data_IF_652799795895
#
_entry.id   IF_652799795895
#
_cell.length_a   1.000
_cell.length_b   1.000
_cell.length_c   1.000
_cell.angle_alpha   90.00
_cell.angle_beta   90.00
_cell.angle_gamma   90.00
#
_symmetry.space_group_name_H-M   'P 1'
#
loop_
_entity.id
_entity.type
_entity.pdbx_description
1 polymer ?
#
# COMPACT_ATOMS: atom_id res chain seq x y z
N UNK A 1 -2.04 -15.04 19.21
CA UNK A 1 -2.78 -15.03 19.20
C UNK A 1 -3.42 -13.51 19.04
N UNK A 2 -3.36 -12.73 18.04
CA UNK A 2 -4.24 -11.25 18.72
C UNK A 2 -5.11 -11.18 18.84
N UNK A 3 -5.96 -10.12 19.88
CA UNK A 3 -7.32 -10.49 19.87
C UNK A 3 -7.82 -8.93 19.34
N UNK A 4 -8.41 -9.45 18.06
CA UNK A 4 -9.30 -8.66 17.02
C UNK A 4 -10.68 -8.13 17.98
N UNK A 5 -11.43 -6.80 18.10
CA UNK A 5 -11.93 -5.89 18.74
C UNK A 5 -12.59 -5.33 17.27
N UNK A 6 -14.15 -5.27 17.45
CA UNK A 6 -15.44 -4.39 16.28
C UNK A 6 -16.01 -3.86 17.63
N UNK A 7 -15.80 -2.73 17.21
CA UNK A 7 -16.68 -2.43 18.13
C UNK A 7 -17.54 -0.81 17.58
N UNK A 8 -19.04 -0.55 17.76
CA UNK A 8 -19.92 0.36 16.69
C UNK A 8 -20.48 1.04 18.18
N UNK A 9 -21.23 2.00 17.84
CA UNK A 9 -22.28 3.01 18.90
C UNK A 9 -23.24 2.02 19.01
N UNK A 10 -23.78 1.81 17.79
CA UNK A 10 -25.17 0.67 17.68
C UNK A 10 -24.72 -0.32 16.24
N UNK A 11 -25.27 -1.25 16.36
CA UNK A 11 -25.78 -1.91 15.78
C UNK A 11 -26.74 -2.73 15.35
N UNK A 12 -27.55 -2.76 14.31
CA UNK A 12 -28.87 -3.30 13.91
C UNK A 12 -29.04 -4.98 13.54
N UNK A 13 -29.34 -5.81 13.96
CA UNK A 13 -29.17 -7.14 12.98
C UNK A 13 -30.13 -7.73 12.95
N UNK A 14 -30.37 -7.57 11.36
CA UNK A 14 -31.61 -8.40 10.44
C UNK A 14 -31.06 -9.79 10.50
N UNK A 15 -31.73 -10.97 11.27
CA UNK A 15 -31.70 -12.20 11.56
C UNK A 15 -32.16 -12.88 9.74
N UNK A 16 -33.43 -12.45 9.26
CA UNK A 16 -33.52 -12.49 8.07
C UNK A 16 -33.23 -12.87 7.02
N UNK A 17 -32.44 -11.50 6.68
CA UNK A 17 -31.42 -11.24 5.95
C UNK A 17 -29.95 -11.14 6.06
N UNK A 18 -30.00 -12.08 6.79
CA UNK A 18 -28.30 -12.13 7.76
C UNK A 18 -27.72 -11.13 7.59
N UNK A 19 -28.16 -9.67 7.60
CA UNK A 19 -27.50 -8.50 7.63
C UNK A 19 -27.11 -8.15 8.77
N UNK A 20 -26.07 -7.49 9.04
CA UNK A 20 -25.60 -6.55 10.04
C UNK A 20 -25.18 -4.88 9.80
N UNK A 21 -25.94 -4.25 10.25
CA UNK A 21 -25.95 -2.82 9.93
C UNK A 21 -25.21 -2.02 11.14
N UNK A 22 -24.09 -1.19 10.90
CA UNK A 22 -23.59 -0.64 12.21
C UNK A 22 -24.01 0.61 11.80
N UNK A 23 -23.85 1.70 12.62
CA UNK A 23 -24.81 2.82 12.55
C UNK A 23 -23.40 3.83 13.48
N UNK A 24 -23.29 4.98 12.94
CA UNK A 24 -22.45 6.29 13.68
C UNK A 24 -21.12 5.63 13.15
N UNK A 25 -19.87 5.43 14.54
CA UNK A 25 -18.69 5.36 14.09
C UNK A 25 -18.18 3.97 14.68
N UNK A 26 -17.46 3.15 13.46
CA UNK A 26 -17.24 1.98 13.35
C UNK A 26 -16.03 1.57 13.63
N UNK A 27 -15.36 1.31 14.80
CA UNK A 27 -13.87 0.80 14.99
C UNK A 27 -13.60 -0.52 15.15
N UNK A 28 -12.25 -0.49 14.08
CA UNK A 28 -11.83 -2.09 14.37
C UNK A 28 -10.09 -1.86 14.93
N UNK A 29 -9.94 -2.76 15.33
CA UNK A 29 -8.79 -2.99 16.04
C UNK A 29 -8.05 -4.19 15.63
N UNK A 30 -6.89 -4.73 15.19
CA UNK A 30 -6.23 -6.04 15.09
C UNK A 30 -4.75 -5.09 15.61
N UNK A 31 -3.61 -6.38 16.21
CA UNK A 31 -2.24 -6.16 16.38
C UNK A 31 -1.47 -4.84 15.49
N UNK A 32 -1.79 -4.82 14.24
CA UNK A 32 -0.84 -4.38 13.19
C UNK A 32 -2.33 -3.57 11.89
N UNK A 33 -3.41 -3.28 12.46
CA UNK A 33 -4.20 -2.50 11.64
C UNK A 33 -5.20 -1.71 12.62
N UNK A 34 -5.40 -0.83 12.21
CA UNK A 34 -6.56 0.46 13.13
C UNK A 34 -7.39 1.07 11.98
N UNK A 35 -9.17 0.84 11.77
CA UNK A 35 -9.70 1.05 10.78
C UNK A 35 -10.33 1.88 11.50
N UNK A 36 -11.07 2.93 11.37
CA UNK A 36 -12.46 3.94 12.12
C UNK A 36 -13.13 4.36 10.63
N UNK A 37 -14.29 4.05 10.79
CA UNK A 37 -15.26 4.15 9.59
C UNK A 37 -16.20 4.59 10.29
N UNK A 38 -17.40 5.44 9.13
CA UNK A 38 -18.92 5.98 9.49
C UNK A 38 -19.55 5.09 8.84
N UNK A 39 -20.51 4.50 10.03
CA UNK A 39 -21.61 3.34 9.24
C UNK A 39 -21.04 1.92 8.98
N UNK A 40 -21.81 1.16 8.36
CA UNK A 40 -21.68 0.03 7.60
C UNK A 40 -22.37 -0.77 7.32
N UNK A 41 -23.04 -1.48 6.79
CA UNK A 41 -23.23 -3.03 6.07
C UNK A 41 -22.71 -4.00 6.19
N UNK A 42 -23.04 -5.32 6.79
CA UNK A 42 -22.17 -6.40 6.30
C UNK A 42 -23.61 -7.42 6.03
N UNK A 43 -23.68 -8.21 4.63
CA UNK A 43 -25.15 -9.21 4.29
C UNK A 43 -23.91 -10.45 3.21
N UNK A 44 -23.98 -11.37 3.82
CA UNK A 44 -23.88 -12.38 3.10
C UNK A 44 -22.08 -12.68 2.32
N UNK A 45 -21.32 -12.06 3.49
CA UNK A 45 -20.00 -12.36 2.83
C UNK A 45 -19.30 -11.00 2.21
N UNK A 46 -20.44 -9.89 1.88
CA UNK A 46 -19.82 -8.81 1.27
C UNK A 46 -19.89 -7.96 2.77
N UNK A 47 -19.38 -6.53 2.33
CA UNK A 47 -19.46 -5.42 3.35
C UNK A 47 -19.19 -4.14 2.86
N UNK A 48 -20.05 -3.29 3.50
CA UNK A 48 -19.38 -2.06 3.09
C UNK A 48 -19.49 -0.75 4.17
N UNK A 49 -18.24 0.01 4.21
CA UNK A 49 -17.64 1.17 5.08
C UNK A 49 -17.73 2.95 4.23
N UNK A 50 -18.39 3.45 4.64
CA UNK A 50 -17.75 5.17 4.17
C UNK A 50 -17.40 6.04 5.16
N UNK A 51 -16.09 6.31 4.50
CA UNK A 51 -15.02 7.53 5.23
C UNK A 51 -14.28 6.30 6.26
N UNK A 52 -13.78 5.22 5.67
CA UNK A 52 -12.81 4.94 6.37
C UNK A 52 -11.29 5.31 6.27
N UNK A 53 -10.80 5.19 7.84
CA UNK A 53 -9.48 5.85 7.58
C UNK A 53 -8.76 4.74 8.87
N UNK A 54 -7.90 4.39 8.48
CA UNK A 54 -6.66 3.25 8.15
C UNK A 54 -5.38 3.36 8.60
N UNK A 55 -5.15 3.10 10.16
CA UNK A 55 -3.87 3.11 10.13
C UNK A 55 -3.23 1.61 10.15
N UNK A 56 -1.77 1.37 10.09
CA UNK A 56 -0.60 -0.18 9.66
C UNK A 56 0.24 0.30 10.82
N UNK A 57 0.01 -0.33 12.26
CA UNK A 57 0.83 0.36 13.07
C UNK A 57 1.96 -0.19 13.40
N UNK A 58 2.44 -1.24 12.84
CA UNK A 58 3.84 -1.88 12.34
C UNK A 58 4.29 -1.56 11.38
N UNK A 59 3.71 -0.31 10.47
CA UNK A 59 4.71 0.20 9.26
C UNK A 59 5.05 1.83 9.62
N UNK A 60 3.68 1.94 10.47
CA UNK A 60 3.65 3.60 10.64
C UNK A 60 3.16 4.27 9.41
N UNK A 61 2.00 3.37 8.48
CA UNK A 61 1.56 4.05 7.74
C UNK A 61 0.30 4.46 8.31
N UNK A 62 -0.48 5.27 7.41
CA UNK A 62 -1.85 5.79 7.89
C UNK A 62 -2.42 5.99 6.49
N UNK A 63 -3.84 6.20 6.61
CA UNK A 63 -4.80 6.38 5.19
C UNK A 63 -6.23 6.55 4.83
N UNK A 64 -6.25 6.84 4.52
CA UNK A 64 -8.39 7.17 4.28
C UNK A 64 -8.89 6.62 3.03
N UNK A 65 -9.86 6.57 2.85
CA UNK A 65 -11.26 5.88 1.74
C UNK A 65 -12.15 6.58 2.12
N UNK A 66 -12.51 6.96 0.76
CA UNK A 66 -14.23 7.83 0.48
C UNK A 66 -15.18 6.52 1.34
N UNK A 67 -15.05 5.38 0.29
CA UNK A 67 -15.77 3.69 0.27
C UNK A 67 -14.76 3.17 0.22
N UNK A 68 -15.21 2.00 1.02
CA UNK A 68 -14.39 0.74 1.50
C UNK A 68 -15.62 -0.57 0.95
N UNK A 69 -15.63 -1.28 -0.08
CA UNK A 69 -16.40 -2.80 -0.08
C UNK A 69 -15.36 -4.12 0.13
N UNK A 70 -16.20 -4.68 0.90
CA UNK A 70 -15.87 -5.82 0.77
C UNK A 70 -16.58 -6.94 -0.37
N UNK A 71 -16.10 -7.62 -1.32
CA UNK A 71 -17.01 -8.71 -1.83
C UNK A 71 -16.30 -10.14 -1.69
N UNK A 72 -17.05 -11.22 -1.32
CA UNK A 72 -17.38 -12.16 -1.44
C UNK A 72 -15.93 -12.37 -0.63
N UNK A 73 -15.96 -12.01 0.76
CA UNK A 73 -15.05 -12.06 1.67
C UNK A 73 -13.64 -11.60 1.87
N UNK A 74 -13.16 -11.95 0.22
CA UNK A 74 -12.18 -12.10 -0.25
C UNK A 74 -11.20 -10.73 -1.10
N UNK A 75 -12.52 -9.81 -1.95
CA UNK A 75 -11.85 -8.65 -2.53
C UNK A 75 -12.22 -7.16 -1.86
N UNK A 76 -11.29 -6.54 -1.47
CA UNK A 76 -11.14 -5.13 -0.83
C UNK A 76 -11.11 -4.14 -1.93
N UNK A 77 -12.40 -3.49 -2.48
CA UNK A 77 -12.53 -2.28 -3.31
C UNK A 77 -12.29 -0.66 -2.50
N UNK A 78 -11.30 -0.40 -2.69
CA UNK A 78 -10.84 1.30 -1.87
C UNK A 78 -11.39 2.19 -3.19
N UNK A 79 -11.95 3.41 -2.94
CA UNK A 79 -12.31 4.58 -3.74
C UNK A 79 -12.00 5.70 -2.88
N UNK A 80 -11.16 6.57 -3.69
CA UNK A 80 -10.93 7.96 -2.92
C UNK A 80 -9.65 7.33 -2.09
N UNK A 81 -8.31 6.72 -2.53
CA UNK A 81 -7.69 6.34 -1.34
C UNK A 81 -6.72 7.64 -1.05
N UNK A 82 -6.36 7.85 -0.04
CA UNK A 82 -4.99 8.19 0.71
C UNK A 82 -4.38 7.71 1.33
N UNK A 83 -2.90 7.21 0.74
CA UNK A 83 -1.97 7.17 1.96
C UNK A 83 -0.63 7.90 1.84
N UNK A 84 -0.35 7.26 3.05
CA UNK A 84 1.36 8.36 3.48
C UNK A 84 1.73 7.40 4.69
N UNK A 85 3.38 7.66 4.68
CA UNK A 85 4.11 7.02 6.05
C UNK A 85 4.43 8.12 6.47
N UNK A 86 4.01 9.45 6.03
CA UNK A 86 4.37 10.36 7.08
C UNK A 86 3.70 10.74 8.78
N UNK A 87 4.39 10.91 9.67
CA UNK A 87 3.79 11.00 10.74
C UNK A 87 2.67 11.69 10.89
N UNK A 88 1.93 11.90 12.07
CA UNK A 88 0.65 12.90 12.29
C UNK A 88 0.64 14.30 12.33
N UNK A 89 0.10 14.75 11.67
CA UNK A 89 0.55 16.85 11.12
C UNK A 89 1.70 16.44 10.32
N UNK A 90 2.20 15.58 9.55
CA UNK A 90 2.79 16.06 8.53
C UNK A 90 2.15 15.27 6.99
N UNK A 91 2.07 15.74 5.95
CA UNK A 91 1.55 15.00 4.80
C UNK A 91 2.67 15.68 3.70
N UNK A 92 4.02 15.45 3.83
CA UNK A 92 5.36 15.84 2.65
C UNK A 92 5.09 15.10 1.60
N UNK A 93 4.87 13.64 1.72
CA UNK A 93 4.03 13.23 0.83
C UNK A 93 3.21 12.03 0.93
N UNK A 94 2.03 12.54 -0.33
CA UNK A 94 1.08 11.05 -0.19
C UNK A 94 1.36 10.85 -1.54
N UNK A 95 0.38 9.27 -1.35
CA UNK A 95 -0.26 8.64 -2.36
C UNK A 95 -1.75 8.73 -3.03
N UNK A 96 -2.14 9.25 -3.77
CA UNK A 96 -3.90 9.22 -4.23
C UNK A 96 -4.27 7.86 -5.09
N UNK A 97 -5.02 7.55 -4.96
CA UNK A 97 -5.76 6.50 -5.88
C UNK A 97 -7.15 6.68 -6.02
N UNK A 98 -7.62 7.33 -7.48
CA UNK A 98 -8.62 6.76 -7.77
C UNK A 98 -9.72 5.24 -7.04
N UNK A 99 -8.85 4.01 -7.35
CA UNK A 99 -9.14 3.28 -6.84
C UNK A 99 -8.42 2.53 -6.63
N UNK A 100 -8.71 1.48 -5.45
CA UNK A 100 -7.59 0.56 -5.39
C UNK A 100 -9.11 -0.80 -5.09
N UNK A 101 -8.03 -2.15 -5.95
CA UNK A 101 -9.00 -3.54 -5.46
C UNK A 101 -7.68 -4.18 -4.93
N UNK A 102 -8.17 -4.87 -3.69
CA UNK A 102 -7.22 -5.68 -3.12
C UNK A 102 -7.76 -7.53 -3.37
N UNK A 103 -7.06 -8.39 -3.77
CA UNK A 103 -7.47 -9.48 -4.00
C UNK A 103 -6.72 -10.09 -2.96
N UNK A 104 -7.07 -10.32 -1.44
CA UNK A 104 -6.90 -11.88 -0.72
C UNK A 104 -6.55 -12.84 -0.96
N UNK A 105 -6.85 -13.56 -2.15
CA UNK A 105 -6.58 -14.99 -2.69
C UNK A 105 -5.50 -15.02 -3.37
N UNK A 106 -5.46 -14.20 -4.48
CA UNK A 106 -4.37 -14.17 -5.19
C UNK A 106 -3.20 -12.94 -4.39
N UNK A 107 -3.62 -12.73 -3.67
CA UNK A 107 -2.35 -11.81 -2.49
C UNK A 107 -1.76 -10.14 -3.96
N UNK A 108 -2.89 -9.71 -4.61
CA UNK A 108 -2.49 -9.02 -5.46
C UNK A 108 -3.44 -7.65 -5.05
N UNK A 109 -3.08 -6.52 -5.22
CA UNK A 109 -3.59 -5.86 -5.13
C UNK A 109 -3.68 -4.67 -6.82
N UNK A 110 -4.65 -3.74 -6.97
CA UNK A 110 -4.43 -3.47 -8.41
C UNK A 110 -5.02 -1.67 -7.95
N UNK A 111 -4.50 -0.85 -8.73
CA UNK A 111 -4.47 0.54 -8.60
C UNK A 111 -4.79 1.40 -9.88
N UNK A 112 -5.83 2.25 -9.68
CA UNK A 112 -6.14 3.35 -10.89
C UNK A 112 -5.84 4.85 -10.83
N UNK A 113 -5.66 5.33 -11.32
CA UNK A 113 -5.76 7.00 -11.59
C UNK A 113 -4.39 7.20 -10.20
N UNK A 114 -3.20 6.19 -10.12
CA UNK A 114 -2.64 6.40 -8.94
C UNK A 114 -1.55 7.74 -9.24
N UNK A 115 -1.50 8.88 -8.34
CA UNK A 115 -0.89 10.00 -8.28
C UNK A 115 0.17 9.75 -6.63
N UNK A 116 1.72 10.42 -6.77
CA UNK A 116 2.24 10.39 -5.94
C UNK A 116 2.53 11.94 -5.72
N UNK A 117 1.83 12.19 -4.87
CA UNK A 117 2.47 13.78 -5.02
C UNK A 117 3.27 14.30 -3.52
N UNK A 118 4.01 15.30 -3.77
CA UNK A 118 5.24 15.50 -2.96
C UNK A 118 4.74 17.55 -2.40
N UNK A 119 4.70 17.70 -1.01
CA UNK A 119 4.49 19.10 -1.23
C UNK A 119 3.50 20.25 -2.11
N UNK A 120 2.29 19.04 -2.14
CA UNK A 120 1.05 19.28 -2.64
C UNK A 120 0.86 19.22 -4.11
N UNK A 121 2.29 18.63 -4.83
CA UNK A 121 2.43 18.63 -6.06
C UNK A 121 2.63 16.99 -6.69
N UNK A 122 1.60 16.72 -7.99
CA UNK A 122 2.15 15.79 -8.58
C UNK A 122 3.17 15.40 -8.92
N UNK A 123 4.50 14.52 -8.54
CA UNK A 123 5.31 14.56 -9.06
C UNK A 123 5.59 12.83 -10.18
N UNK A 124 4.59 12.24 -9.64
CA UNK A 124 4.53 11.06 -10.44
C UNK A 124 2.84 10.45 -10.74
N UNK A 125 2.38 10.26 -11.99
CA UNK A 125 1.13 9.56 -12.41
C UNK A 125 1.14 8.42 -13.41
N UNK A 126 0.65 7.45 -12.95
CA UNK A 126 0.21 6.42 -13.44
C UNK A 126 -1.68 5.80 -13.67
N UNK A 127 -1.74 5.62 -14.78
CA UNK A 127 -3.27 5.12 -14.54
C UNK A 127 -3.56 3.76 -13.95
N UNK A 128 -2.41 3.24 -14.23
CA UNK A 128 -2.97 1.82 -13.50
C UNK A 128 -1.13 1.19 -12.79
N UNK A 129 -1.81 0.52 -11.91
CA UNK A 129 -0.91 -0.21 -11.05
C UNK A 129 -0.96 -1.50 -11.16
N UNK A 130 0.11 -2.61 -10.30
CA UNK A 130 -0.26 -3.46 -9.58
C UNK A 130 1.20 -3.61 -8.69
N UNK A 131 0.87 -4.15 -7.68
CA UNK A 131 1.29 -4.43 -6.30
C UNK A 131 1.40 -5.72 -5.47
N UNK A 132 1.92 -6.26 -5.03
CA UNK A 132 1.56 -7.40 -4.19
C UNK A 132 1.26 -7.15 -2.78
N UNK A 133 0.23 -7.44 -1.96
CA UNK A 133 -0.11 -7.48 -0.83
C UNK A 133 -0.08 -8.66 -0.18
N UNK A 134 0.76 -8.54 1.03
CA UNK A 134 1.14 -9.91 2.11
C UNK A 134 2.65 -10.22 1.79
N UNK A 135 2.70 -11.51 2.12
CA UNK A 135 4.11 -12.05 2.15
C UNK A 135 4.24 -13.02 1.18
N UNK A 136 3.37 -12.76 0.12
CA UNK A 136 3.27 -13.82 -1.30
C UNK A 136 4.67 -13.06 -2.36
N UNK A 137 5.77 -13.71 -2.37
CA UNK A 137 6.53 -13.50 -3.29
C UNK A 137 6.37 -13.22 -4.93
N UNK A 138 5.51 -12.56 -4.66
CA UNK A 138 4.65 -11.72 -6.32
C UNK A 138 5.48 -10.68 -6.86
N UNK A 139 5.91 -10.92 -8.21
CA UNK A 139 6.52 -9.63 -9.07
C UNK A 139 5.79 -8.42 -9.23
N UNK A 140 6.00 -7.11 -9.18
CA UNK A 140 5.20 -5.63 -8.83
C UNK A 140 6.11 -4.57 -8.03
N UNK A 141 5.32 -3.68 -7.95
CA UNK A 141 6.33 -2.34 -7.75
C UNK A 141 6.11 -2.58 -5.80
N UNK A 142 7.02 -2.15 -5.42
CA UNK A 142 7.40 -1.93 -4.04
C UNK A 142 6.86 -0.75 -3.25
N UNK A 143 6.46 -0.23 -2.38
CA UNK A 143 6.46 0.98 -1.63
C UNK A 143 7.46 2.05 -1.96
N UNK A 144 7.22 3.28 -2.39
CA UNK A 144 8.43 4.06 -3.23
C UNK A 144 9.15 4.45 -1.58
N UNK A 145 9.80 5.16 -1.72
CA UNK A 145 11.09 6.12 -0.47
C UNK A 145 10.70 7.24 -1.02
N UNK A 146 10.65 8.21 -0.23
CA UNK A 146 10.82 9.84 -0.42
C UNK A 146 11.55 10.41 0.58
N UNK A 147 12.46 10.75 0.71
CA UNK A 147 13.20 11.63 1.27
C UNK A 147 14.20 13.28 0.68
N UNK A 148 14.53 13.99 1.84
CA UNK A 148 15.46 15.11 1.40
C UNK A 148 16.54 15.65 1.83
N UNK A 149 17.55 15.60 1.05
CA UNK A 149 19.56 15.77 1.38
C UNK A 149 19.61 17.56 0.81
N UNK A 150 20.19 17.81 1.82
CA UNK A 150 21.25 18.99 0.95
C UNK A 150 22.11 18.71 -0.03
N UNK A 151 22.38 17.54 -0.11
CA UNK A 151 23.47 17.24 -1.53
C UNK A 151 22.49 16.93 -2.46
N UNK A 152 21.47 15.99 -2.15
CA UNK A 152 20.96 15.56 -3.30
C UNK A 152 19.39 16.12 -3.88
N UNK A 153 19.38 17.36 -2.96
CA UNK A 153 17.89 17.62 -3.06
C UNK A 153 16.84 17.02 -2.38
N UNK A 154 15.68 16.75 -3.43
CA UNK A 154 14.37 15.83 -3.46
C UNK A 154 15.14 14.19 -3.53
N UNK A 155 14.82 13.21 -3.24
CA UNK A 155 15.11 11.86 -3.67
C UNK A 155 14.01 10.75 -3.69
N UNK A 156 13.69 10.62 -4.60
CA UNK A 156 12.49 9.29 -5.04
C UNK A 156 13.25 7.95 -5.33
N UNK A 157 12.75 7.23 -4.39
CA UNK A 157 13.16 5.80 -4.90
C UNK A 157 11.93 5.27 -5.08
N UNK A 158 11.99 4.35 -6.34
CA UNK A 158 11.27 3.58 -6.62
C UNK A 158 11.66 1.84 -6.59
N UNK A 159 11.00 0.89 -6.03
CA UNK A 159 12.06 -0.46 -6.44
C UNK A 159 10.67 -1.38 -7.38
N UNK A 160 11.15 -2.15 -8.19
CA UNK A 160 10.56 -2.59 -8.42
C UNK A 160 10.95 -4.30 -8.28
N UNK A 161 10.00 -5.46 -7.84
CA UNK A 161 10.83 -6.93 -7.67
C UNK A 161 10.33 -7.59 -8.70
N UNK A 162 11.26 -8.37 -8.96
CA UNK A 162 10.56 -9.42 -9.93
C UNK A 162 11.12 -11.08 -8.95
N UNK A 163 9.81 -11.52 -8.73
CA UNK A 163 10.02 -13.43 -8.70
C UNK A 163 10.09 -14.12 -10.00
N UNK A 164 11.55 -14.10 -10.23
CA UNK A 164 11.56 -14.66 -11.49
C UNK A 164 11.53 -16.38 -11.63
N UNK A 165 12.14 -16.84 -9.97
CA UNK A 165 11.90 -18.57 -9.41
C UNK A 165 11.81 -18.64 -8.26
N UNK A 166 11.38 -19.78 -7.75
CA UNK A 166 11.34 -20.20 -6.45
C UNK A 166 12.64 -19.30 -5.54
N UNK A 167 13.50 -19.84 -6.43
CA UNK A 167 15.36 -19.56 -5.80
C UNK A 167 16.14 -18.48 -6.93
N UNK A 168 15.19 -18.00 -7.27
CA UNK A 168 15.83 -16.45 -8.01
C UNK A 168 15.16 -15.40 -8.00
N UNK A 169 15.32 -14.41 -7.92
CA UNK A 169 15.00 -13.24 -7.70
C UNK A 169 15.94 -11.72 -7.92
N UNK A 170 15.25 -10.79 -8.48
CA UNK A 170 15.73 -9.23 -9.10
C UNK A 170 14.88 -8.36 -8.02
N UNK A 171 15.57 -7.28 -7.88
CA UNK A 171 15.03 -5.96 -7.36
C UNK A 171 15.87 -4.87 -8.39
N UNK A 172 14.86 -4.14 -8.80
CA UNK A 172 15.27 -2.76 -9.46
C UNK A 172 15.01 -1.38 -8.44
N UNK A 173 16.30 -0.94 -7.86
CA UNK A 173 15.75 0.53 -7.46
C UNK A 173 15.81 1.63 -8.22
N UNK A 174 14.83 2.39 -8.91
CA UNK A 174 14.80 3.44 -9.37
C UNK A 174 15.15 4.62 -8.58
N UNK A 175 16.21 5.42 -8.30
CA UNK A 175 16.33 6.20 -7.77
C UNK A 175 16.18 7.50 -8.70
N UNK A 176 15.55 8.51 -8.33
CA UNK A 176 15.15 10.04 -8.52
C UNK A 176 15.86 11.53 -7.66
N UNK A 177 16.77 11.63 -8.20
CA UNK A 177 17.49 13.02 -7.24
C UNK A 177 17.43 14.29 -8.51
N UNK A 178 16.35 15.28 -7.03
CA UNK A 178 16.34 16.36 -8.04
C UNK A 178 18.06 17.70 -8.70
N UNK A 179 18.99 16.99 -8.06
CA UNK A 179 20.48 17.40 -8.37
C UNK A 179 20.94 16.87 -8.53
N UNK A 180 21.16 14.94 -9.04
CA UNK A 180 21.68 14.66 -9.47
C UNK A 180 22.05 13.78 -10.49
N UNK A 181 20.34 13.50 -10.74
CA UNK A 181 19.81 12.82 -12.00
C UNK A 181 19.29 11.22 -11.26
N UNK A 182 19.52 10.52 -12.38
CA UNK A 182 18.61 9.22 -12.17
C UNK A 182 19.56 8.03 -11.68
N UNK A 183 19.43 7.37 -10.82
CA UNK A 183 20.92 5.99 -10.28
C UNK A 183 19.36 4.67 -10.52
N UNK A 184 20.54 3.92 -10.93
CA UNK A 184 19.37 2.74 -11.00
C UNK A 184 20.45 1.47 -9.92
N UNK A 185 19.55 0.91 -9.19
CA UNK A 185 20.56 -0.25 -8.33
C UNK A 185 19.73 -1.54 -8.42
N UNK A 186 20.17 -2.47 -9.25
CA UNK A 186 19.52 -4.06 -9.55
C UNK A 186 20.78 -4.83 -8.45
N UNK A 187 19.21 -5.42 -7.66
CA UNK A 187 20.30 -6.60 -7.08
C UNK A 187 19.42 -7.94 -7.69
N UNK A 188 20.59 -8.54 -8.16
CA UNK A 188 19.86 -10.20 -8.52
C UNK A 188 20.20 -10.89 -6.76
N UNK A 189 19.53 -11.68 -6.63
CA UNK A 189 19.50 -12.83 -5.35
C UNK A 189 19.58 -14.06 -5.98
N UNK A 190 20.10 -15.15 -5.49
CA UNK A 190 19.89 -16.84 -5.91
C UNK A 190 19.98 -17.53 -4.35
N UNK A 191 19.59 -18.90 -4.41
CA UNK A 191 19.70 -19.80 -3.61
C UNK A 191 19.53 -21.09 -4.21
N UNK A 192 20.35 -21.29 -4.12
CA UNK A 192 20.64 -23.40 -4.60
C UNK A 192 21.40 -24.15 -3.08
N UNK A 193 21.26 -25.61 -3.51
CA UNK A 193 21.35 -26.63 -2.64
C UNK A 193 22.51 -26.19 -2.03
N UNK A 194 23.67 -25.49 -2.53
CA UNK A 194 24.98 -25.58 -2.17
C UNK A 194 25.12 -24.46 -2.05
N UNK A 195 25.07 -23.33 -2.58
CA UNK A 195 24.89 -21.86 -2.35
C UNK A 195 23.68 -21.19 -2.78
N UNK A 196 24.10 -19.89 -1.54
CA UNK A 196 23.53 -18.95 -2.41
C UNK A 196 24.18 -17.11 -1.94
N UNK A 197 23.77 -16.51 -2.92
CA UNK A 197 24.57 -15.13 -3.10
C UNK A 197 23.32 -13.82 -3.65
N UNK A 198 24.28 -13.05 -3.30
CA UNK A 198 23.53 -11.62 -3.84
C UNK A 198 24.29 -10.65 -4.45
N UNK A 199 24.03 -10.37 -5.97
CA UNK A 199 24.85 -9.62 -6.78
C UNK A 199 23.62 -8.14 -6.97
N UNK A 200 24.62 -7.19 -6.19
CA UNK A 200 24.65 -5.70 -6.45
C UNK A 200 25.54 -4.70 -7.22
N UNK A 201 24.59 -3.94 -8.00
CA UNK A 201 25.55 -2.99 -8.77
C UNK A 201 24.66 -1.55 -8.75
N UNK A 202 25.49 -0.61 -9.05
CA UNK A 202 25.23 0.79 -9.05
C UNK A 202 25.42 1.44 -10.21
N UNK A 203 24.24 1.92 -11.12
CA UNK A 203 24.58 2.68 -12.68
C UNK A 203 23.74 4.24 -12.52
N UNK A 204 24.67 4.95 -12.59
CA UNK A 204 24.31 6.64 -12.33
C UNK A 204 24.91 6.98 -13.90
N UNK A 205 24.24 7.12 -14.67
CA UNK A 205 24.47 7.62 -16.04
C UNK A 205 25.00 8.49 -16.61
N UNK A 206 23.85 9.44 -15.15
CA UNK A 206 24.70 11.10 -15.53
C UNK A 206 24.77 11.96 -14.00
N UNK A 207 25.69 12.23 -13.61
CA UNK A 207 25.97 12.40 -12.21
C UNK A 207 26.06 14.14 -12.91
N UNK A 208 24.88 14.98 -12.50
CA UNK A 208 25.03 16.55 -12.45
C UNK A 208 25.54 17.33 -11.58
N UNK A 209 26.37 16.58 -10.59
CA UNK A 209 27.80 17.38 -9.84
C UNK A 209 28.63 18.16 -10.89
#
# INVERSE_FOLDING_TARGET
>A
MGQRLLAADAAQIDAEQRSVRLESDVEFLDPTLHVRGRGGEFAGGNGSFEGAQFELTDRGVRGAARDVQLRDETIIDLKDVLYTACPPGNDDWQLRAGSISIDQESQMGTGRDVRLEFMDKTILYTPWISFPVGDARKSGLLFPTIGTSGKSGVHVAVPYYWNLAPNYDATLVSHYFSQRGLRFDPELRYLTERSKGIFNAEYLPDDLE
#
